data_IF_016546521111
#
_entry.id   IF_016546521111
#
_cell.length_a   1.000
_cell.length_b   1.000
_cell.length_c   1.000
_cell.angle_alpha   90.00
_cell.angle_beta   90.00
_cell.angle_gamma   90.00
#
_symmetry.space_group_name_H-M   'P 1'
#
loop_
_entity.id
_entity.type
_entity.pdbx_description
1 polymer ?
#
# COMPACT_ATOMS: atom_id res chain seq x y z
N UNK A 1 0.97 33.29 -54.43
CA UNK A 1 1.64 31.73 -53.31
C UNK A 1 1.70 32.36 -52.58
N UNK A 2 0.71 31.82 -51.07
CA UNK A 2 0.72 32.51 -50.11
C UNK A 2 1.00 31.16 -48.87
N UNK A 3 2.39 31.99 -48.38
CA UNK A 3 2.73 31.36 -47.58
C UNK A 3 2.37 31.00 -46.31
N UNK A 4 1.82 29.67 -45.88
CA UNK A 4 0.65 29.47 -44.75
C UNK A 4 1.80 29.01 -43.38
N UNK A 5 2.89 30.27 -43.33
CA UNK A 5 3.82 29.94 -41.98
C UNK A 5 2.61 30.74 -40.54
N UNK A 6 2.11 30.00 -40.33
CA UNK A 6 1.40 30.44 -38.77
C UNK A 6 1.39 29.21 -37.94
N UNK A 7 1.42 28.96 -36.92
CA UNK A 7 1.52 28.28 -35.47
C UNK A 7 2.04 27.02 -35.63
N UNK A 8 2.73 26.83 -35.95
CA UNK A 8 4.03 25.35 -35.96
C UNK A 8 4.73 25.37 -34.29
N UNK A 9 4.84 26.81 -34.35
CA UNK A 9 5.93 27.06 -33.19
C UNK A 9 4.51 27.04 -32.06
N UNK A 10 3.90 27.57 -32.00
CA UNK A 10 2.75 27.71 -30.69
C UNK A 10 2.37 26.02 -30.57
N UNK A 11 2.16 25.26 -31.71
CA UNK A 11 1.44 23.62 -31.48
C UNK A 11 3.00 22.82 -30.88
N UNK A 12 3.52 23.52 -31.55
CA UNK A 12 5.10 22.83 -30.68
C UNK A 12 5.22 22.82 -28.73
N UNK A 13 5.05 24.06 -28.78
CA UNK A 13 4.86 24.58 -27.35
C UNK A 13 3.60 24.21 -26.13
N UNK A 14 2.79 23.89 -26.75
CA UNK A 14 1.19 23.23 -26.25
C UNK A 14 2.05 21.48 -26.47
N UNK A 15 2.49 20.82 -27.41
CA UNK A 15 2.96 19.45 -27.29
C UNK A 15 3.35 19.10 -26.29
N UNK A 16 5.08 19.99 -25.93
CA UNK A 16 6.25 19.95 -24.77
C UNK A 16 5.75 19.96 -23.50
N UNK A 17 4.52 20.71 -23.30
CA UNK A 17 4.22 21.36 -22.45
C UNK A 17 3.20 19.66 -21.75
N UNK A 18 2.30 19.54 -22.78
CA UNK A 18 1.31 18.42 -22.28
C UNK A 18 2.44 16.63 -22.17
N UNK A 19 3.37 16.46 -22.96
CA UNK A 19 4.41 15.89 -22.74
C UNK A 19 4.78 15.91 -21.40
N UNK A 20 5.45 17.34 -21.05
CA UNK A 20 5.87 17.73 -19.36
C UNK A 20 5.25 16.89 -18.40
N UNK A 21 3.59 17.19 -18.60
CA UNK A 21 3.14 17.00 -17.12
C UNK A 21 2.50 15.92 -17.65
N UNK A 22 2.32 14.76 -18.70
CA UNK A 22 2.12 13.66 -18.36
C UNK A 22 3.36 13.06 -18.32
N UNK A 23 4.15 13.17 -18.36
CA UNK A 23 5.66 12.62 -18.09
C UNK A 23 5.89 12.51 -16.74
N UNK A 24 5.47 13.91 -15.45
CA UNK A 24 5.15 14.21 -14.37
C UNK A 24 4.00 12.97 -14.00
N UNK A 25 3.14 13.15 -13.89
CA UNK A 25 1.89 12.08 -13.56
C UNK A 25 2.61 10.90 -13.42
N UNK A 26 3.17 10.68 -14.85
CA UNK A 26 3.71 8.89 -14.81
C UNK A 26 4.49 8.78 -13.48
N UNK A 27 5.60 9.61 -13.69
CA UNK A 27 6.18 9.12 -12.33
C UNK A 27 6.09 9.71 -11.21
N UNK A 28 4.94 9.93 -10.91
CA UNK A 28 4.42 10.57 -9.60
C UNK A 28 3.13 9.40 -9.31
N UNK A 29 2.70 8.66 -10.65
CA UNK A 29 2.14 7.08 -10.38
C UNK A 29 2.54 6.59 -10.36
N UNK A 30 4.11 6.23 -10.46
CA UNK A 30 4.78 4.98 -9.86
C UNK A 30 5.09 5.43 -8.48
N UNK A 31 5.43 6.50 -8.13
CA UNK A 31 5.59 6.45 -6.90
C UNK A 31 4.44 6.19 -5.55
N UNK A 32 3.32 6.43 -6.25
CA UNK A 32 2.29 6.34 -5.77
C UNK A 32 1.47 5.13 -5.64
N UNK A 33 1.83 3.72 -6.73
CA UNK A 33 1.65 2.73 -6.62
C UNK A 33 2.76 2.22 -5.40
N UNK A 34 3.69 2.62 -5.01
CA UNK A 34 4.81 1.58 -4.47
C UNK A 34 4.64 1.63 -2.62
N UNK A 35 3.66 3.26 -2.64
CA UNK A 35 3.04 3.53 -0.82
C UNK A 35 1.49 2.97 -0.81
N UNK A 36 0.74 2.83 -2.25
CA UNK A 36 -0.42 2.21 -1.86
C UNK A 36 -0.16 0.63 -1.43
N UNK A 37 0.85 0.15 -2.09
CA UNK A 37 1.30 -1.44 -1.93
C UNK A 37 1.60 -1.59 -0.51
N UNK A 38 2.44 -0.41 -0.31
CA UNK A 38 3.09 -0.62 1.41
C UNK A 38 1.99 -1.05 2.06
N UNK A 39 0.87 0.02 1.82
CA UNK A 39 -0.10 0.01 2.64
C UNK A 39 -1.37 -0.97 2.65
N UNK A 40 -1.66 -1.67 1.74
CA UNK A 40 -1.87 -2.80 1.89
C UNK A 40 -1.19 -3.92 2.57
N UNK A 41 0.19 -3.89 2.69
CA UNK A 41 0.75 -5.23 3.09
C UNK A 41 0.71 -4.80 4.64
N UNK A 42 1.13 -3.41 4.73
CA UNK A 42 0.49 -3.15 6.40
C UNK A 42 -0.99 -3.59 6.94
N UNK A 43 -1.80 -3.68 6.13
CA UNK A 43 -3.17 -4.48 6.23
C UNK A 43 -3.16 -5.50 6.56
N UNK A 44 -1.90 -6.65 6.26
CA UNK A 44 -2.56 -7.74 6.67
C UNK A 44 -2.60 -8.26 7.87
N UNK A 45 -3.57 -8.64 8.03
CA UNK A 45 -4.10 -9.06 9.85
C UNK A 45 -3.75 -10.49 10.32
N UNK A 46 -3.61 -11.10 10.82
CA UNK A 46 -3.59 -12.32 11.39
C UNK A 46 -4.17 -12.65 12.89
N UNK A 47 -4.98 -14.03 12.21
CA UNK A 47 -5.89 -13.70 13.98
C UNK A 47 -5.41 -15.34 14.91
N UNK A 48 -5.11 -14.98 15.73
CA UNK A 48 -4.46 -16.02 16.88
C UNK A 48 -4.89 -16.11 17.87
N UNK A 49 -5.09 -17.46 18.58
CA UNK A 49 -5.57 -17.47 20.23
C UNK A 49 -4.30 -16.87 21.04
N UNK A 50 -4.66 -16.15 21.63
CA UNK A 50 -4.03 -15.00 22.65
C UNK A 50 -4.56 -15.48 24.07
N UNK A 51 -3.60 -15.62 25.35
CA UNK A 51 -3.74 -15.86 26.55
C UNK A 51 -3.82 -14.31 27.13
N UNK A 52 -4.85 -14.18 28.00
CA UNK A 52 -5.33 -13.14 28.23
C UNK A 52 -4.10 -12.83 30.25
N UNK A 53 -3.51 -11.38 29.76
CA UNK A 53 -2.61 -11.15 31.39
C UNK A 53 -3.46 -11.71 32.50
N UNK A 54 -3.32 -12.48 33.25
CA UNK A 54 -3.87 -12.79 34.38
C UNK A 54 -4.53 -13.50 34.64
N UNK A 55 -5.18 -14.05 33.15
CA UNK A 55 -6.26 -15.24 33.66
C UNK A 55 -5.77 -16.55 32.93
N UNK A 56 -6.90 -17.27 33.01
CA UNK A 56 -6.78 -18.59 32.47
C UNK A 56 -7.88 -18.77 30.71
N UNK A 57 -7.71 -17.85 30.77
CA UNK A 57 -9.07 -17.42 29.70
C UNK A 57 -8.11 -17.07 28.29
N UNK A 58 -8.52 -18.51 26.91
CA UNK A 58 -8.00 -17.89 25.81
C UNK A 58 -8.98 -16.85 24.52
N UNK A 59 -8.62 -16.07 24.24
CA UNK A 59 -9.43 -15.42 23.36
C UNK A 59 -9.07 -15.41 21.98
N UNK A 60 -9.56 -15.14 20.64
CA UNK A 60 -9.51 -14.60 19.28
C UNK A 60 -9.49 -13.22 19.15
N UNK A 61 -7.68 -13.33 18.88
CA UNK A 61 -7.51 -11.70 18.61
C UNK A 61 -7.13 -11.39 16.79
N UNK A 62 -7.24 -9.79 16.57
CA UNK A 62 -6.49 -9.87 15.33
C UNK A 62 -5.92 -8.84 15.38
N UNK A 63 -4.37 -9.38 14.77
CA UNK A 63 -3.30 -8.74 14.79
C UNK A 63 -2.44 -8.23 13.66
N UNK A 64 -1.73 -6.91 13.27
CA UNK A 64 -1.21 -6.60 12.22
C UNK A 64 0.13 -7.69 12.03
N UNK A 65 0.66 -8.12 10.81
CA UNK A 65 1.91 -8.83 10.86
C UNK A 65 2.69 -8.44 11.39
N UNK A 66 2.92 -7.24 11.62
CA UNK A 66 4.09 -6.45 12.28
C UNK A 66 4.39 -7.04 13.60
N UNK A 67 3.28 -7.04 14.58
CA UNK A 67 2.71 -7.65 15.22
C UNK A 67 3.17 -9.47 15.78
N UNK A 68 3.29 -10.35 15.00
CA UNK A 68 2.74 -11.73 14.98
C UNK A 68 3.94 -12.15 15.49
N UNK A 69 5.06 -12.01 14.94
CA UNK A 69 6.05 -12.98 15.72
C UNK A 69 6.52 -12.84 17.58
N UNK A 70 6.01 -11.46 17.58
CA UNK A 70 6.10 -11.15 19.08
C UNK A 70 5.18 -11.84 19.43
N UNK A 71 3.91 -12.38 19.55
CA UNK A 71 2.49 -12.74 20.09
C UNK A 71 3.30 -14.01 20.30
N UNK A 72 3.56 -14.93 18.86
CA UNK A 72 3.81 -16.13 18.45
C UNK A 72 5.05 -16.25 19.88
N UNK A 73 6.29 -15.54 19.89
CA UNK A 73 6.89 -15.37 21.35
C UNK A 73 6.59 -15.29 22.31
N UNK A 74 5.44 -14.99 22.60
CA UNK A 74 4.97 -15.18 24.18
C UNK A 74 3.50 -15.81 24.17
N UNK A 75 3.73 -17.31 23.07
CA UNK A 75 2.63 -17.75 23.41
C UNK A 75 1.80 -17.97 22.99
N UNK A 76 1.33 -17.02 21.96
CA UNK A 76 -0.15 -17.36 21.16
C UNK A 76 -0.04 -17.77 19.98
N UNK A 77 -0.90 -18.63 20.04
CA UNK A 77 -1.01 -19.68 18.75
C UNK A 77 -1.54 -19.15 17.54
N UNK A 78 -0.99 -19.58 16.13
CA UNK A 78 -1.89 -19.06 14.86
C UNK A 78 -3.13 -19.52 14.74
N UNK A 79 -4.01 -19.02 14.40
CA UNK A 79 -5.27 -19.30 13.47
C UNK A 79 -6.15 -19.54 15.23
N UNK A 80 -7.15 -20.64 15.38
CA UNK A 80 -8.09 -20.84 16.26
C UNK A 80 -7.55 -21.30 17.08
N UNK A 81 -8.35 -21.40 18.41
CA UNK A 81 -8.15 -21.99 19.69
C UNK A 81 -8.37 -23.21 19.33
N UNK A 82 -7.50 -24.18 20.16
CA UNK A 82 -7.71 -25.24 20.43
C UNK A 82 -8.88 -25.41 20.93
N UNK A 83 -10.12 -26.79 21.05
CA UNK A 83 -11.01 -26.81 21.73
C UNK A 83 -10.32 -27.79 22.41
N UNK A 84 -10.75 -27.64 23.54
CA UNK A 84 -10.41 -28.52 24.51
C UNK A 84 -11.63 -29.65 24.86
#
# INVERSE_FOLDING_TARGET
MAKKGKNTFGLLGILLLVIGVAAGVVLVLQVQDFRNKAKELEKETFVVCHKEEGGDYWSLIELKESDLEEHLNHGDILGGCPTQ
#
